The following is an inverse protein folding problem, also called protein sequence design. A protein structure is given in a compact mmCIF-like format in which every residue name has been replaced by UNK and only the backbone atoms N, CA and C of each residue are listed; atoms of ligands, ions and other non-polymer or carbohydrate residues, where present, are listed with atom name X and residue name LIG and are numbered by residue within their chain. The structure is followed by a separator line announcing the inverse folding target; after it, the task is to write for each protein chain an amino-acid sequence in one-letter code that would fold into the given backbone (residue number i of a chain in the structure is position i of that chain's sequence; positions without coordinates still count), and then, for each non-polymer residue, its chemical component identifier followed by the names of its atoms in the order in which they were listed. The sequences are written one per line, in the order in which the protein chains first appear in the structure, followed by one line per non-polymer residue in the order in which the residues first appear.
data_IF_451509752005
#
_entry.id   IF_451509752005
#
_cell.length_a   1.000
_cell.length_b   1.000
_cell.length_c   1.000
_cell.angle_alpha   90.00
_cell.angle_beta   90.00
_cell.angle_gamma   90.00
#
_symmetry.space_group_name_H-M   'P 1'
#
loop_
_entity.id
_entity.type
_entity.pdbx_description
1 polymer ?
#
# COMPACT_ATOMS: atom_id res chain seq x y z
N UNK A 1 8.95 -7.25 -0.27
CA UNK A 1 8.89 -8.77 0.00
C UNK A 1 7.94 -9.38 -0.84
N UNK A 2 8.24 -10.24 -2.14
CA UNK A 2 7.33 -11.01 -3.12
C UNK A 2 7.68 -12.53 -2.25
N UNK A 3 6.30 -12.55 -1.73
CA UNK A 3 6.15 -14.16 -1.11
C UNK A 3 5.58 -15.04 -2.52
N UNK A 4 6.23 -16.12 -3.21
CA UNK A 4 4.97 -17.07 -3.85
C UNK A 4 3.73 -17.54 -2.57
N UNK A 5 2.69 -17.95 -3.67
CA UNK A 5 1.70 -18.60 -2.63
C UNK A 5 1.76 -20.01 -2.58
N UNK A 6 2.18 -20.74 -1.41
CA UNK A 6 2.82 -21.86 -0.84
C UNK A 6 0.98 -22.62 -1.89
N UNK A 7 1.57 -23.33 -2.09
CA UNK A 7 0.79 -24.37 -3.06
C UNK A 7 0.29 -25.35 -1.77
N UNK A 8 -0.24 -25.38 -0.48
CA UNK A 8 -0.64 -25.97 0.21
C UNK A 8 -1.50 -27.17 0.21
N UNK A 9 -0.54 -28.31 -0.34
CA UNK A 9 -1.24 -29.87 -0.66
C UNK A 9 -1.76 -30.03 0.61
N UNK A 10 -3.63 -30.08 0.84
CA UNK A 10 -3.91 -31.21 1.38
C UNK A 10 -3.79 -32.56 0.80
N UNK A 11 -3.50 -33.53 1.52
CA UNK A 11 -3.16 -34.46 1.09
C UNK A 11 -4.03 -35.59 0.41
N UNK A 12 -3.31 -35.60 -0.76
CA UNK A 12 -4.14 -36.41 -1.84
C UNK A 12 -3.09 -36.91 -3.11
N UNK A 13 -2.23 -37.24 -2.87
CA UNK A 13 -1.26 -38.52 -3.39
C UNK A 13 -0.57 -38.17 -4.82
N UNK A 14 -0.41 -36.74 -4.88
CA UNK A 14 0.33 -36.58 -6.36
C UNK A 14 1.48 -35.52 -5.99
N UNK A 15 2.48 -35.57 -6.40
CA UNK A 15 3.70 -35.12 -6.36
C UNK A 15 3.66 -33.68 -6.40
N UNK A 16 3.35 -33.13 -5.53
CA UNK A 16 3.57 -31.29 -5.39
C UNK A 16 4.55 -30.84 -6.79
N UNK A 17 3.79 -30.17 -7.68
CA UNK A 17 4.36 -29.75 -9.22
C UNK A 17 5.80 -28.32 -8.42
N UNK A 18 6.71 -28.47 -8.10
CA UNK A 18 7.19 -27.50 -7.82
C UNK A 18 6.94 -26.02 -8.15
N UNK A 19 7.18 -26.29 -9.85
CA UNK A 19 7.12 -25.42 -10.78
C UNK A 19 5.35 -24.40 -10.99
N UNK A 20 4.72 -24.67 -10.25
CA UNK A 20 2.93 -24.71 -10.28
C UNK A 20 2.65 -23.50 -9.71
N UNK A 21 2.38 -22.24 -10.53
CA UNK A 21 2.16 -21.03 -9.49
C UNK A 21 0.06 -21.23 -9.13
N UNK A 22 0.14 -21.05 -8.05
CA UNK A 22 -1.69 -21.20 -7.58
C UNK A 22 -1.96 -19.58 -8.06
N UNK A 23 -1.44 -18.79 -8.42
CA UNK A 23 -1.90 -17.45 -8.63
C UNK A 23 -0.81 -15.77 -8.45
N UNK A 24 -1.14 -14.93 -8.13
CA UNK A 24 0.02 -14.16 -8.53
C UNK A 24 0.79 -14.02 -6.69
N UNK A 25 1.92 -13.70 -6.61
CA UNK A 25 2.60 -13.46 -5.92
C UNK A 25 2.16 -12.49 -4.89
N UNK A 26 2.05 -12.59 -3.13
CA UNK A 26 1.84 -11.94 -2.29
C UNK A 26 2.94 -10.96 -2.34
N UNK A 27 2.83 -9.38 -2.43
CA UNK A 27 3.87 -8.64 -2.49
C UNK A 27 3.61 -7.22 -1.43
N UNK A 28 4.50 -7.51 -0.60
CA UNK A 28 4.55 -6.34 0.99
C UNK A 28 5.56 -5.54 -0.05
N UNK A 29 5.05 -4.25 0.77
CA UNK A 29 6.27 -3.03 0.25
C UNK A 29 6.19 -2.57 1.44
N UNK A 30 7.41 -1.96 2.60
CA UNK A 30 7.54 -1.22 3.37
C UNK A 30 8.44 -0.12 3.40
N UNK A 31 7.90 1.29 3.72
CA UNK A 31 9.26 2.47 3.34
C UNK A 31 9.01 3.57 4.53
N UNK A 32 9.81 4.56 4.66
CA UNK A 32 10.02 5.47 5.59
C UNK A 32 9.70 6.67 4.60
N UNK A 33 9.03 7.82 5.57
CA UNK A 33 9.11 8.99 4.93
C UNK A 33 9.28 9.91 5.59
N UNK A 34 10.12 11.03 5.64
CA UNK A 34 10.38 12.25 6.39
C UNK A 34 9.18 13.40 6.36
N UNK A 35 8.73 13.65 6.93
CA UNK A 35 7.45 14.97 7.19
C UNK A 35 8.09 16.06 7.61
N UNK A 36 8.70 17.45 6.85
CA UNK A 36 9.11 18.37 7.16
C UNK A 36 8.16 19.69 7.14
N UNK A 37 8.26 20.41 7.67
CA UNK A 37 7.88 21.36 7.71
C UNK A 37 8.27 22.93 7.70
N UNK A 38 10.02 22.94 7.69
CA UNK A 38 10.54 23.66 7.94
C UNK A 38 10.53 24.35 7.01
N UNK A 39 10.72 24.63 5.46
CA UNK A 39 10.73 24.61 4.21
C UNK A 39 9.27 26.10 3.86
N UNK A 40 8.10 25.37 4.83
CA UNK A 40 6.48 25.90 4.68
C UNK A 40 6.81 27.04 6.07
N UNK A 41 8.04 26.35 7.07
CA UNK A 41 7.53 28.04 7.97
C UNK A 41 8.43 29.10 7.65
N UNK A 42 9.39 28.90 6.61
CA UNK A 42 9.93 29.93 6.20
C UNK A 42 9.38 31.35 5.29
N UNK A 43 8.44 30.53 5.42
CA UNK A 43 6.86 31.59 3.90
C UNK A 43 5.95 31.34 4.74
N UNK A 44 6.12 31.88 6.60
CA UNK A 44 4.94 32.04 6.70
C UNK A 44 3.72 33.17 6.24
N UNK A 45 3.69 33.48 5.58
CA UNK A 45 2.37 34.32 5.17
C UNK A 45 1.67 33.80 4.09
N UNK A 46 2.66 32.35 3.29
CA UNK A 46 2.03 31.71 2.45
C UNK A 46 1.62 30.14 2.91
N UNK A 47 1.23 30.17 4.33
CA UNK A 47 1.70 28.61 4.75
C UNK A 47 0.80 28.87 5.82
N UNK A 48 -0.34 30.07 6.13
CA UNK A 48 -1.01 29.62 7.54
C UNK A 48 -1.64 28.69 8.22
N UNK A 49 -1.50 27.85 7.77
CA UNK A 49 -2.00 26.20 8.29
C UNK A 49 -1.07 25.49 8.80
N UNK A 50 0.37 25.70 8.28
CA UNK A 50 1.05 25.20 9.22
C UNK A 50 2.03 25.66 10.05
N UNK A 51 1.75 27.27 9.62
CA UNK A 51 2.13 27.77 10.84
C UNK A 51 0.84 27.95 12.05
N UNK A 52 -0.14 27.41 12.18
CA UNK A 52 -1.47 27.17 12.92
C UNK A 52 -1.00 25.88 13.67
N UNK A 53 -1.07 25.34 12.65
CA UNK A 53 -1.02 23.46 12.99
C UNK A 53 0.46 22.32 12.93
N UNK A 54 1.50 22.87 12.07
CA UNK A 54 2.16 22.39 11.56
C UNK A 54 2.35 20.91 10.90
N UNK A 55 2.78 19.81 11.28
CA UNK A 55 2.15 18.99 10.25
C UNK A 55 0.95 17.93 10.65
N UNK A 56 0.40 18.81 11.74
CA UNK A 56 -0.80 17.96 12.39
C UNK A 56 -2.03 17.11 11.45
N UNK A 57 -1.94 18.32 10.05
CA UNK A 57 -3.28 17.94 8.93
C UNK A 57 -2.85 16.64 8.30
N UNK A 58 -1.51 16.64 7.98
CA UNK A 58 -0.74 15.62 7.26
C UNK A 58 -0.92 14.32 7.56
N UNK A 59 -0.59 14.69 9.27
CA UNK A 59 -0.17 12.96 10.14
C UNK A 59 -2.04 12.71 10.15
N UNK A 60 -2.71 13.46 10.47
CA UNK A 60 -4.36 13.27 10.56
C UNK A 60 -4.95 12.70 9.52
N UNK A 61 -4.31 13.28 8.14
CA UNK A 61 -4.70 12.32 7.02
C UNK A 61 -4.47 10.82 6.75
N UNK A 62 -3.35 10.32 7.08
CA UNK A 62 -2.48 9.51 7.11
C UNK A 62 -2.66 8.46 7.72
N UNK A 63 -3.36 8.96 9.13
CA UNK A 63 -4.11 8.34 10.22
C UNK A 63 -5.51 7.89 9.37
N UNK A 64 -5.84 8.77 8.79
CA UNK A 64 -7.29 8.36 8.42
C UNK A 64 -7.79 7.45 7.50
N UNK A 65 -6.56 7.18 6.63
CA UNK A 65 -6.38 6.02 5.58
C UNK A 65 -6.93 4.53 6.17
N UNK A 66 -6.54 4.56 7.57
CA UNK A 66 -6.35 3.61 8.09
C UNK A 66 -7.81 2.57 9.08
N UNK A 67 -8.50 3.90 8.75
CA UNK A 67 -9.68 3.48 10.40
C UNK A 67 -10.69 4.00 9.19
N UNK A 68 -11.87 3.34 8.98
CA UNK A 68 -13.79 4.08 9.19
C UNK A 68 -13.85 5.63 9.04
N UNK A 69 -14.19 6.17 8.35
CA UNK A 69 -14.93 7.51 9.19
C UNK A 69 -16.02 7.47 10.30
N UNK A 70 -16.10 8.74 10.95
CA UNK A 70 -16.79 8.97 11.74
C UNK A 70 -18.16 9.12 11.47
N UNK A 71 -18.48 9.49 10.03
CA UNK A 71 -19.63 9.10 9.57
C UNK A 71 -20.54 7.91 9.40
N UNK A 72 -19.09 7.16 8.68
CA UNK A 72 -19.41 5.24 8.64
C UNK A 72 -19.90 5.01 9.85
N UNK A 73 -19.13 5.11 10.63
CA UNK A 73 -19.32 4.56 12.26
C UNK A 73 -21.06 4.61 12.74
N UNK A 74 -21.07 6.24 12.70
CA UNK A 74 -22.03 6.53 13.17
C UNK A 74 -23.29 5.84 12.12
N UNK A 75 -23.13 5.87 11.06
CA UNK A 75 -24.54 5.06 10.12
C UNK A 75 -24.78 3.53 10.54
N UNK A 76 -23.47 3.09 10.60
CA UNK A 76 -23.35 1.62 11.40
C UNK A 76 -23.99 1.31 12.46
N UNK A 77 -24.25 2.31 13.62
CA UNK A 77 -24.68 2.24 14.47
C UNK A 77 -25.97 3.00 14.87
N UNK A 78 -26.40 3.23 13.85
CA UNK A 78 -27.84 4.01 13.94
C UNK A 78 -28.72 2.97 12.64
N UNK A 79 -28.16 2.11 12.54
CA UNK A 79 -28.94 0.79 11.77
C UNK A 79 -28.90 -0.36 12.40
N UNK A 80 -28.06 -0.38 13.05
CA UNK A 80 -27.79 -1.50 14.03
C UNK A 80 -29.50 -0.97 14.85
N UNK A 81 -29.37 0.39 15.90
CA UNK A 81 -30.13 0.53 16.65
C UNK A 81 -31.72 0.85 16.07
N UNK A 82 -31.80 0.48 14.62
CA UNK A 82 -32.98 0.68 13.77
C UNK A 82 -33.39 -0.76 14.11
N UNK A 83 -32.89 -1.66 14.25
CA UNK A 83 -32.80 -2.97 14.11
C UNK A 83 -32.41 -3.97 12.73
N UNK A 84 -32.00 -3.28 12.08
CA UNK A 84 -31.82 -3.52 10.63
C UNK A 84 -30.70 -4.43 10.53
N UNK A 85 -30.89 -5.94 10.73
CA UNK A 85 -29.97 -7.31 10.71
C UNK A 85 -28.71 -7.59 9.72
N UNK A 86 -28.82 -6.51 8.23
CA UNK A 86 -28.01 -6.52 7.50
C UNK A 86 -26.97 -4.87 7.42
N UNK A 87 -25.93 -5.60 8.22
CA UNK A 87 -25.02 -4.52 8.38
C UNK A 87 -24.04 -4.22 7.07
N UNK A 88 -24.24 -3.60 6.36
CA UNK A 88 -23.25 -3.70 4.76
C UNK A 88 -21.62 -3.45 5.15
N UNK A 89 -21.12 -4.02 4.92
CA UNK A 89 -19.48 -3.89 5.39
C UNK A 89 -18.89 -2.68 4.71
N UNK A 90 -18.28 -1.96 5.71
CA UNK A 90 -17.06 -0.57 5.59
C UNK A 90 -16.61 -0.63 4.70
N UNK A 91 -16.67 -0.61 3.58
CA UNK A 91 -15.25 -0.14 2.49
C UNK A 91 -14.50 0.84 2.60
N UNK A 92 -12.88 0.30 2.52
CA UNK A 92 -12.06 1.25 2.52
C UNK A 92 -12.05 1.54 0.98
N UNK A 93 -11.58 3.21 1.19
CA UNK A 93 -11.19 3.67 -0.52
C UNK A 93 -10.24 2.66 -0.59
N UNK A 94 -10.21 2.59 -2.24
CA UNK A 94 -9.05 2.22 -3.00
C UNK A 94 -7.69 3.24 -3.16
N UNK A 95 -6.45 2.44 -1.86
CA UNK A 95 -5.23 3.20 -1.95
C UNK A 95 -4.66 3.05 -3.39
N UNK A 96 -3.48 3.50 -4.08
CA UNK A 96 -2.67 3.66 -5.07
C UNK A 96 -1.45 4.16 -4.50
N UNK A 97 -0.42 3.58 -4.56
CA UNK A 97 0.97 4.01 -4.33
C UNK A 97 1.11 4.07 -6.04
N UNK A 98 1.63 5.34 -6.05
CA UNK A 98 2.68 5.96 -6.89
C UNK A 98 4.00 6.00 -7.13
N UNK A 99 5.04 5.19 -7.36
CA UNK A 99 6.12 5.26 -7.67
C UNK A 99 6.86 5.29 -8.88
N UNK A 100 6.21 6.66 -9.57
CA UNK A 100 6.51 7.11 -11.20
C UNK A 100 5.30 6.49 -12.14
N UNK A 101 5.74 7.01 -13.31
CA UNK A 101 4.90 6.53 -14.30
C UNK A 101 4.43 4.85 -14.44
N UNK A 102 5.71 4.45 -14.62
CA UNK A 102 5.12 2.99 -14.81
C UNK A 102 5.12 1.78 -13.28
N UNK A 103 4.93 2.52 -12.24
CA UNK A 103 4.60 1.67 -10.73
C UNK A 103 3.14 2.83 -10.25
N UNK A 104 2.17 2.37 -10.83
CA UNK A 104 0.67 2.65 -10.47
C UNK A 104 0.51 1.20 -9.59
N UNK A 105 0.36 1.26 -8.11
CA UNK A 105 -0.03 -0.06 -7.79
C UNK A 105 -1.16 -0.03 -6.84
N UNK A 106 -2.37 -0.71 -7.13
CA UNK A 106 -3.24 -0.63 -5.98
C UNK A 106 -2.57 -1.50 -4.54
N UNK A 107 -2.79 -0.73 -3.64
CA UNK A 107 -2.58 -1.45 -2.39
C UNK A 107 -3.44 -1.02 -1.44
N UNK A 108 -3.22 -2.26 -0.34
CA UNK A 108 -4.26 -1.87 1.38
C UNK A 108 -3.04 -1.52 2.16
N UNK A 109 -3.54 -0.42 2.91
CA UNK A 109 -2.56 0.05 3.73
C UNK A 109 -2.50 -1.03 5.44
N UNK A 110 -1.39 -1.41 5.48
CA UNK A 110 -1.21 -2.90 6.62
C UNK A 110 -0.95 -1.96 7.68
N UNK A 111 -0.19 -1.24 7.90
CA UNK A 111 0.25 -0.38 8.74
C UNK A 111 0.73 1.07 8.65
N UNK A 112 0.48 1.84 9.51
CA UNK A 112 1.01 3.45 9.70
C UNK A 112 1.29 3.69 11.00
N UNK A 113 2.64 3.89 11.32
CA UNK A 113 3.04 4.87 12.18
C UNK A 113 3.60 6.10 12.27
N UNK A 114 3.83 7.00 13.04
CA UNK A 114 4.16 7.93 12.91
C UNK A 114 4.54 8.60 13.91
N UNK A 115 6.28 9.32 14.16
CA UNK A 115 6.69 9.25 15.34
C UNK A 115 6.96 10.97 15.24
N UNK A 116 6.52 11.74 16.05
CA UNK A 116 7.04 12.68 16.18
C UNK A 116 8.42 13.17 16.88
N UNK A 117 9.54 13.48 15.67
CA UNK A 117 10.56 14.20 16.04
C UNK A 117 11.18 15.75 16.85
N UNK A 118 10.14 16.53 16.33
CA UNK A 118 10.73 17.97 16.93
C UNK A 118 9.23 18.77 16.84
N UNK A 119 8.81 19.43 17.83
CA UNK A 119 7.64 20.17 18.25
C UNK A 119 8.20 21.79 17.86
N UNK A 120 6.71 22.79 18.13
CA UNK A 120 7.40 23.70 18.01
C UNK A 120 7.06 24.22 19.46
N UNK A 121 6.99 25.62 20.04
CA UNK A 121 6.55 25.83 21.39
C UNK A 121 5.17 25.76 22.00
N UNK A 122 4.29 25.34 21.14
CA UNK A 122 2.73 25.10 21.12
C UNK A 122 2.24 23.75 20.97
N UNK A 123 3.62 22.66 20.95
CA UNK A 123 3.18 21.34 20.52
C UNK A 123 2.85 21.19 19.25
N UNK A 124 3.02 21.65 18.22
CA UNK A 124 2.87 21.19 16.60
C UNK A 124 4.17 20.39 16.31
N UNK A 125 3.78 19.46 15.65
CA UNK A 125 4.83 18.87 15.25
C UNK A 125 5.49 19.36 14.12
N UNK A 126 6.30 19.76 14.04
CA UNK A 126 7.21 20.35 12.49
C UNK A 126 8.28 19.65 12.08
N UNK A 127 8.36 18.19 12.68
CA UNK A 127 9.10 17.44 11.93
C UNK A 127 8.73 15.85 12.57
N UNK A 128 8.51 15.27 11.98
CA UNK A 128 8.27 13.45 11.99
C UNK A 128 8.74 12.90 10.85
N UNK A 129 8.51 11.44 11.27
CA UNK A 129 8.88 9.96 10.64
C UNK A 129 7.43 9.47 10.52
N UNK A 130 7.20 8.49 9.07
CA UNK A 130 6.12 8.54 9.01
C UNK A 130 6.54 6.68 8.34
N UNK A 131 5.99 5.54 9.15
CA UNK A 131 6.24 4.58 8.73
C UNK A 131 5.38 3.80 8.09
N UNK A 132 5.36 3.26 6.60
CA UNK A 132 3.75 2.49 5.94
C UNK A 132 4.52 0.98 5.79
N UNK A 133 3.77 0.10 5.89
CA UNK A 133 2.96 -1.09 5.46
C UNK A 133 2.11 -1.25 4.80
N UNK A 134 2.34 -1.57 3.21
CA UNK A 134 1.12 -1.61 2.35
C UNK A 134 1.64 -3.49 1.77
N UNK A 135 0.25 -3.64 1.39
CA UNK A 135 0.13 -5.01 0.56
C UNK A 135 -0.73 -4.23 -0.47
N UNK A 136 0.00 -5.17 -1.61
CA UNK A 136 -0.19 -4.58 -2.92
C UNK A 136 -1.38 -6.00 -2.80
N UNK A 137 -2.78 -4.87 -3.55
CA UNK A 137 -3.84 -5.93 -3.84
C UNK A 137 -3.72 -6.37 -5.06
N UNK A 138 -4.09 -7.81 -5.77
CA UNK A 138 -4.10 -8.59 -7.07
C UNK A 138 -5.68 -8.54 -7.65
N UNK A 139 -5.53 -9.20 -8.62
CA UNK A 139 -6.28 -9.69 -9.57
C UNK A 139 -7.50 -10.93 -8.15
N UNK A 140 -7.20 -11.33 -7.69
CA UNK A 140 -7.86 -12.33 -6.83
C UNK A 140 -8.17 -11.60 -5.74
N UNK A 141 -7.46 -10.39 -5.33
CA UNK A 141 -8.75 -9.40 -3.98
C UNK A 141 -9.64 -8.45 -5.04
N UNK A 142 -9.47 -7.94 -5.78
CA UNK A 142 -10.63 -7.24 -6.34
C UNK A 142 -10.59 -7.27 -7.54
N UNK A 143 -11.05 -8.63 -8.00
CA UNK A 143 -11.04 -9.34 -9.43
C UNK A 143 -10.97 -8.41 -10.53
N UNK A 144 -10.95 -8.54 -11.69
CA UNK A 144 -10.49 -8.63 -13.31
C UNK A 144 -11.26 -7.56 -13.51
N UNK A 145 -12.44 -7.76 -13.34
CA UNK A 145 -13.40 -6.36 -14.15
C UNK A 145 -13.40 -5.35 -13.26
N UNK A 146 -12.82 -5.22 -11.91
CA UNK A 146 -12.73 -4.22 -11.13
C UNK A 146 -11.56 -2.69 -11.62
N UNK A 147 -11.73 -1.56 -11.55
CA UNK A 147 -10.35 -0.65 -11.90
C UNK A 147 -9.37 -0.78 -11.20
N UNK A 148 -9.34 -1.64 -9.97
CA UNK A 148 -7.88 -1.84 -9.21
C UNK A 148 -7.38 -3.49 -9.65
N UNK A 149 -8.21 -4.44 -10.52
CA UNK A 149 -7.84 -5.08 -10.99
C UNK A 149 -7.17 -4.43 -12.16
N UNK A 150 -7.82 -4.38 -12.98
CA UNK A 150 -6.79 -3.63 -14.09
C UNK A 150 -5.55 -2.50 -14.12
N UNK A 151 -5.62 -1.85 -13.14
CA UNK A 151 -4.45 -1.58 -12.43
C UNK A 151 -3.26 -2.78 -12.09
N UNK A 152 -3.66 -3.67 -11.26
CA UNK A 152 -2.59 -4.35 -10.91
C UNK A 152 -2.05 -5.02 -12.67
N UNK A 153 -3.17 -5.09 -13.27
CA UNK A 153 -2.84 -6.16 -14.40
C UNK A 153 -1.62 -5.27 -15.32
N UNK A 154 -1.84 -3.45 -15.40
CA UNK A 154 -1.09 -2.86 -16.22
C UNK A 154 -0.18 -2.38 -15.23
N UNK A 155 0.40 -2.91 -13.80
CA UNK A 155 1.36 -2.84 -13.26
C UNK A 155 2.21 -4.09 -13.69
N UNK A 156 1.65 -5.15 -13.56
CA UNK A 156 2.30 -6.43 -14.24
C UNK A 156 2.93 -6.77 -14.95
N UNK A 157 1.70 -6.24 -16.41
CA UNK A 157 2.65 -5.85 -17.73
C UNK A 157 4.06 -4.99 -17.97
N UNK A 158 3.84 -3.61 -17.27
CA UNK A 158 5.02 -2.62 -16.63
C UNK A 158 6.25 -3.55 -16.33
N UNK A 159 6.01 -4.45 -15.20
CA UNK A 159 6.78 -5.09 -14.78
C UNK A 159 8.07 -6.19 -15.70
N UNK A 160 7.12 -6.90 -16.70
CA UNK A 160 7.59 -7.90 -17.54
C UNK A 160 7.77 -7.10 -18.79
N UNK A 161 7.56 -5.90 -19.15
CA UNK A 161 8.35 -5.30 -20.12
C UNK A 161 9.36 -4.91 -19.78
N UNK A 162 9.86 -4.22 -18.27
CA UNK A 162 11.28 -3.82 -17.40
C UNK A 162 12.05 -5.12 -17.79
N UNK A 163 11.31 -6.35 -17.12
CA UNK A 163 12.03 -7.86 -16.88
C UNK A 163 13.18 -7.63 -18.42
N UNK A 164 11.87 -7.84 -19.56
CA UNK A 164 12.37 -7.95 -20.99
C UNK A 164 13.69 -7.49 -21.65
N UNK A 165 13.96 -5.78 -21.02
CA UNK A 165 14.80 -5.27 -21.32
C UNK A 165 16.18 -6.11 -20.29
N UNK A 166 16.26 -6.39 -19.58
CA UNK A 166 17.56 -7.22 -18.62
C UNK A 166 18.24 -7.75 -19.61
N UNK A 167 19.55 -7.59 -19.66
CA UNK A 167 19.95 -8.37 -20.33
C UNK A 167 20.71 -9.32 -19.51
N UNK A 168 20.10 -10.82 -20.00
CA UNK A 168 20.50 -12.06 -19.37
C UNK A 168 21.97 -12.54 -19.35
N UNK A 169 22.74 -12.89 -18.20
CA UNK A 169 23.84 -13.37 -18.44
C UNK A 169 23.72 -14.09 -19.02
N UNK A 170 24.96 -14.63 -19.75
CA UNK A 170 25.10 -16.04 -20.30
C UNK A 170 25.80 -16.89 -19.37
N UNK A 171 25.23 -18.17 -19.79
CA UNK A 171 25.55 -19.44 -18.66
C UNK A 171 26.87 -19.71 -19.04
N UNK A 172 27.75 -19.74 -20.35
CA UNK A 172 28.85 -19.66 -20.76
C UNK A 172 30.08 -18.68 -20.36
N UNK A 173 29.16 -17.70 -19.41
CA UNK A 173 30.01 -16.67 -18.72
C UNK A 173 30.33 -16.77 -17.53
N UNK A 174 29.30 -18.48 -16.73
CA UNK A 174 29.83 -18.47 -15.61
C UNK A 174 30.40 -19.60 -15.67
N UNK A 175 31.25 -20.12 -16.87
CA UNK A 175 31.64 -21.81 -17.33
C UNK A 175 30.74 -22.65 -17.62
N UNK A 176 29.46 -22.64 -16.89
CA UNK A 176 28.08 -23.64 -17.10
C UNK A 176 28.07 -24.19 -18.85
N UNK A 177 28.63 -25.14 -19.53
CA UNK A 177 28.40 -25.55 -20.65
C UNK A 177 27.81 -26.64 -21.12
N UNK A 178 26.41 -27.14 -21.19
CA UNK A 178 25.88 -27.93 -21.85
C UNK A 178 24.56 -28.44 -20.37
N UNK A 179 23.70 -27.21 -20.22
CA UNK A 179 21.95 -27.38 -19.86
C UNK A 179 21.02 -27.10 -20.91
#
# INVERSE_FOLDING_TARGET
ELKGQDVGGEAGGDRAEPTRFKGPAVETISFEADLDATDQLEFPDQHAATVAHGLAPQIALLESLSQPSSAQLSKVNSQASSGQLEIAPMLAPLLLLVWGASRVIPVELTSVSVTGEACDPVLNPIHAKASFGLRVLTVDDLGFASKGGALFMTYLQNREQLAAKAQPVSLSTLGVTGV
#
